data_IF_037605125328
#
_entry.id   IF_037605125328
#
_cell.length_a   1.000
_cell.length_b   1.000
_cell.length_c   1.000
_cell.angle_alpha   90.00
_cell.angle_beta   90.00
_cell.angle_gamma   90.00
#
_symmetry.space_group_name_H-M   'P 1'
#
loop_
_entity.id
_entity.type
_entity.pdbx_description
1 polymer ?
#
# COMPACT_ATOMS: atom_id res chain seq x y z
N UNK A 1 -7.04 -25.72 20.81
CA UNK A 1 -7.31 -24.76 20.95
C UNK A 1 -7.24 -23.74 19.90
N UNK A 2 -8.17 -22.52 19.92
CA UNK A 2 -8.63 -22.06 18.65
C UNK A 2 -7.41 -21.28 17.90
N UNK A 3 -7.20 -21.46 16.54
CA UNK A 3 -6.17 -20.99 16.25
C UNK A 3 -5.69 -19.29 16.66
N UNK A 4 -3.99 -19.30 16.01
CA UNK A 4 -3.64 -17.75 16.81
C UNK A 4 -3.18 -17.60 15.58
N UNK A 5 -3.74 -15.92 15.40
CA UNK A 5 -2.93 -15.33 14.88
C UNK A 5 -1.74 -15.20 14.23
N UNK A 6 -0.56 -15.73 13.63
CA UNK A 6 0.97 -15.57 13.45
C UNK A 6 1.26 -14.26 12.03
N UNK A 7 2.05 -13.27 12.54
CA UNK A 7 2.30 -12.02 11.45
C UNK A 7 4.15 -12.36 11.34
N UNK A 8 4.37 -12.18 10.40
CA UNK A 8 5.38 -12.29 9.66
C UNK A 8 5.65 -11.95 8.26
N UNK A 9 6.64 -10.77 8.36
CA UNK A 9 7.13 -10.13 7.03
C UNK A 9 8.55 -10.20 6.70
N UNK A 10 9.24 -10.21 5.29
CA UNK A 10 10.35 -10.21 5.16
C UNK A 10 10.54 -10.00 3.86
N UNK A 11 11.46 -9.86 2.94
CA UNK A 11 11.57 -9.55 1.36
C UNK A 11 11.14 -10.46 0.51
N UNK A 12 11.10 -11.64 0.83
CA UNK A 12 10.37 -12.86 0.28
C UNK A 12 9.98 -13.70 1.39
N UNK A 13 9.40 -15.30 1.07
CA UNK A 13 8.98 -15.87 1.41
C UNK A 13 9.47 -17.44 2.44
N UNK A 14 11.10 -16.94 2.54
CA UNK A 14 11.86 -17.68 2.83
C UNK A 14 12.63 -16.94 3.80
N UNK A 15 12.50 -15.75 3.73
CA UNK A 15 13.27 -14.46 4.84
C UNK A 15 12.32 -13.56 5.34
N UNK A 16 11.45 -14.47 6.26
CA UNK A 16 10.79 -14.08 7.13
C UNK A 16 11.16 -13.67 8.47
N UNK A 17 10.43 -12.55 8.96
CA UNK A 17 10.60 -11.92 10.37
C UNK A 17 9.36 -11.91 11.16
N UNK A 18 9.64 -12.02 12.63
CA UNK A 18 8.04 -11.81 13.73
C UNK A 18 7.86 -10.36 13.40
N UNK A 19 6.14 -9.52 13.29
CA UNK A 19 6.48 -8.65 13.03
C UNK A 19 5.96 -8.02 14.23
N UNK A 20 5.84 -6.89 15.05
CA UNK A 20 5.55 -6.40 16.42
C UNK A 20 4.39 -5.75 15.48
N UNK A 21 3.07 -6.43 15.86
CA UNK A 21 1.64 -5.90 15.44
C UNK A 21 0.90 -5.05 16.40
N UNK A 22 0.37 -3.98 16.23
CA UNK A 22 -0.06 -2.70 16.89
C UNK A 22 1.32 -1.97 17.80
N UNK A 23 2.92 -2.64 17.12
CA UNK A 23 3.86 -1.45 17.67
C UNK A 23 3.93 -0.05 17.00
N UNK A 24 5.14 0.34 17.84
CA UNK A 24 5.43 1.79 16.84
C UNK A 24 6.40 1.58 16.30
N UNK A 25 7.42 0.20 16.08
CA UNK A 25 8.75 0.12 15.35
C UNK A 25 7.97 -0.56 14.12
N UNK A 26 8.64 0.27 12.93
CA UNK A 26 8.64 -0.64 11.66
C UNK A 26 9.59 -1.81 11.21
N UNK A 27 8.79 -2.66 10.42
CA UNK A 27 9.83 -3.71 9.71
C UNK A 27 10.49 -2.98 8.85
N UNK A 28 11.73 -3.27 8.52
CA UNK A 28 12.30 -2.70 7.64
C UNK A 28 13.05 -3.74 6.46
N UNK A 29 12.45 -3.22 5.26
CA UNK A 29 13.10 -4.01 4.01
C UNK A 29 13.80 -3.82 3.26
N UNK A 30 14.80 -4.13 3.25
CA UNK A 30 16.12 -3.77 2.12
C UNK A 30 16.89 -4.82 1.57
N UNK A 31 17.05 -4.67 0.33
CA UNK A 31 17.15 -5.36 -1.05
C UNK A 31 17.55 -4.58 -2.36
N UNK A 32 18.59 -5.26 -2.87
CA UNK A 32 18.36 -5.07 -4.16
C UNK A 32 17.68 -3.83 -5.19
N UNK A 33 16.15 -4.41 -4.72
CA UNK A 33 14.95 -3.96 -5.72
C UNK A 33 14.35 -3.00 -5.06
N UNK A 34 14.02 -3.00 -3.47
CA UNK A 34 13.01 -1.92 -2.56
C UNK A 34 13.83 -1.99 -1.79
N UNK A 35 13.78 -0.93 -1.06
CA UNK A 35 14.39 -0.21 0.04
C UNK A 35 12.83 0.29 0.61
N UNK A 36 12.32 -0.12 1.78
CA UNK A 36 11.04 0.76 2.57
C UNK A 36 10.83 0.02 4.17
N UNK A 37 9.85 -0.05 4.49
CA UNK A 37 9.74 -0.34 6.00
C UNK A 37 7.98 -0.30 5.83
N UNK A 38 7.79 -1.18 6.60
CA UNK A 38 6.16 -1.64 7.41
C UNK A 38 5.51 -1.52 8.58
N UNK A 39 4.30 -1.44 8.63
CA UNK A 39 3.95 -1.85 9.97
C UNK A 39 2.27 -2.67 9.90
N UNK A 40 2.01 -3.50 10.47
CA UNK A 40 0.47 -4.26 10.69
C UNK A 40 -0.07 -4.07 12.20
N UNK A 41 -1.25 -2.73 12.03
CA UNK A 41 -1.98 -2.97 12.86
C UNK A 41 -3.51 -3.94 12.45
N UNK A 42 -4.27 -4.80 13.66
CA UNK A 42 -5.20 -5.17 13.62
C UNK A 42 -5.75 -5.10 15.15
N UNK A 43 -7.11 -5.20 14.75
CA UNK A 43 -8.21 -4.54 15.91
C UNK A 43 -8.40 -5.45 16.39
N UNK A 44 -7.86 -5.00 17.80
CA UNK A 44 -8.36 -6.43 18.79
C UNK A 44 -7.71 -7.77 18.86
N UNK A 45 -6.16 -7.68 18.71
CA UNK A 45 -5.59 -8.49 18.26
C UNK A 45 -5.53 -9.70 18.82
N UNK A 46 -5.58 -10.86 18.89
CA UNK A 46 -5.23 -11.72 19.78
C UNK A 46 -4.56 -12.81 19.41
N UNK A 47 -3.23 -12.69 18.97
CA UNK A 47 -2.26 -13.41 17.98
C UNK A 47 -1.09 -14.21 18.91
N UNK A 48 0.02 -14.96 18.40
CA UNK A 48 0.71 -15.80 18.73
C UNK A 48 1.50 -15.06 19.71
N UNK A 49 1.71 -13.74 19.87
CA UNK A 49 2.64 -13.15 21.33
C UNK A 49 4.26 -13.51 21.47
N UNK A 50 3.97 -15.09 21.60
CA UNK A 50 5.24 -15.38 22.60
C UNK A 50 6.57 -14.63 22.75
N UNK A 51 7.21 -14.11 21.13
CA UNK A 51 8.55 -13.35 21.49
C UNK A 51 8.44 -11.92 21.10
N UNK A 52 7.40 -11.19 21.21
CA UNK A 52 7.17 -9.75 20.55
C UNK A 52 6.17 -8.88 21.56
N UNK A 53 6.75 -8.10 21.79
CA UNK A 53 5.72 -7.00 22.83
C UNK A 53 4.75 -6.85 21.60
N UNK A 54 3.42 -6.99 21.78
CA UNK A 54 2.12 -6.49 20.80
C UNK A 54 1.67 -5.82 21.84
N UNK A 55 0.51 -4.82 21.39
CA UNK A 55 -0.77 -4.54 21.55
C UNK A 55 -1.95 -4.94 21.20
N UNK A 56 -3.20 -5.20 22.21
CA UNK A 56 -4.33 -5.39 21.26
C UNK A 56 -5.28 -5.09 20.23
N UNK A 57 -4.65 -2.98 20.55
CA UNK A 57 -4.83 -1.93 19.43
C UNK A 57 -4.22 -1.23 19.27
N UNK A 58 -4.05 -0.11 18.11
CA UNK A 58 -3.68 0.73 18.06
C UNK A 58 -4.26 2.00 17.78
N UNK A 59 -3.84 3.30 18.22
CA UNK A 59 -4.46 4.36 18.17
C UNK A 59 -5.06 4.50 16.50
N UNK A 60 -4.13 4.06 15.74
CA UNK A 60 -4.91 4.15 14.52
C UNK A 60 -6.79 3.91 13.87
N UNK A 61 -7.34 3.04 15.30
CA UNK A 61 -8.38 2.48 15.20
C UNK A 61 -9.53 3.17 16.10
N UNK A 62 -9.09 4.62 16.52
CA UNK A 62 -9.65 5.66 17.23
C UNK A 62 -9.77 6.36 16.47
N UNK A 63 -9.41 7.04 15.63
CA UNK A 63 -9.67 8.27 14.56
C UNK A 63 -10.26 8.15 13.46
N UNK A 64 -11.32 8.90 12.70
CA UNK A 64 -11.90 8.73 11.70
C UNK A 64 -11.48 8.27 11.00
N UNK A 65 -9.98 8.09 10.24
CA UNK A 65 -9.74 6.90 9.38
C UNK A 65 -9.62 5.53 9.39
N UNK A 66 -9.44 5.51 10.53
CA UNK A 66 -9.36 3.94 10.37
C UNK A 66 -10.19 3.27 11.41
N UNK A 67 -11.34 4.21 12.25
CA UNK A 67 -12.06 4.02 13.40
C UNK A 67 -13.04 2.61 12.61
N UNK A 68 -13.40 2.47 11.13
CA UNK A 68 -14.14 1.47 10.41
C UNK A 68 -13.30 0.55 9.78
N UNK A 69 -12.32 0.33 10.35
CA UNK A 69 -11.43 -0.56 9.90
C UNK A 69 -11.00 -1.46 10.73
N UNK A 70 -10.30 -3.07 10.65
CA UNK A 70 -10.55 -4.15 11.05
C UNK A 70 -8.76 -4.75 11.33
N UNK A 71 -8.31 -4.21 10.03
CA UNK A 71 -6.75 -4.29 9.97
C UNK A 71 -6.00 -2.87 8.80
N UNK A 72 -4.66 -3.08 9.41
CA UNK A 72 -4.00 -1.67 8.35
C UNK A 72 -2.66 -2.49 7.80
N UNK A 73 -2.08 -2.62 6.83
CA UNK A 73 -1.00 -3.01 6.43
C UNK A 73 -0.50 -1.97 5.46
N UNK A 74 0.39 -0.91 6.44
CA UNK A 74 1.08 0.06 5.81
C UNK A 74 2.58 -0.15 5.59
N UNK A 75 3.09 0.49 4.52
CA UNK A 75 3.91 0.52 3.83
C UNK A 75 4.69 1.60 3.38
N UNK A 76 5.61 1.88 3.70
CA UNK A 76 6.45 3.51 2.76
C UNK A 76 7.55 2.92 2.20
N UNK A 77 8.22 3.08 1.06
CA UNK A 77 9.66 2.73 0.30
C UNK A 77 9.53 2.96 -1.13
N UNK A 78 11.02 2.85 -1.68
CA UNK A 78 10.98 3.29 -3.25
C UNK A 78 11.44 1.95 -4.04
N UNK A 79 11.53 1.80 -5.34
CA UNK A 79 12.19 0.61 -6.32
C UNK A 79 13.14 0.82 -7.00
N UNK A 80 14.49 0.51 -6.37
CA UNK A 80 15.42 0.70 -7.17
C UNK A 80 15.83 0.78 -8.17
N UNK A 81 15.33 0.03 -9.11
CA UNK A 81 15.36 -0.51 -10.67
C UNK A 81 14.32 0.30 -11.42
N UNK A 82 13.34 0.92 -10.48
CA UNK A 82 12.49 1.63 -11.24
C UNK A 82 11.45 0.39 -12.10
N UNK A 83 9.88 0.72 -11.83
CA UNK A 83 8.98 -0.57 -12.09
C UNK A 83 7.69 0.75 -12.71
N UNK A 84 7.24 -0.13 -13.83
CA UNK A 84 5.94 0.51 -14.56
C UNK A 84 5.27 0.16 -13.91
N UNK A 85 3.91 1.00 -13.32
CA UNK A 85 2.64 0.89 -12.39
C UNK A 85 1.85 0.09 -12.83
N UNK A 86 1.67 -0.42 -14.02
CA UNK A 86 0.92 -1.85 -14.55
C UNK A 86 1.93 -3.13 -13.68
N UNK A 87 3.08 -3.44 -14.29
CA UNK A 87 3.25 -4.54 -13.55
C UNK A 87 4.10 -4.38 -11.73
N UNK A 88 3.48 -3.55 -11.47
CA UNK A 88 3.64 -3.38 -10.01
C UNK A 88 1.96 -3.65 -9.59
N UNK A 89 2.17 -5.01 -8.82
CA UNK A 89 0.83 -5.37 -8.24
C UNK A 89 0.90 -5.72 -6.76
N UNK A 90 -0.39 -5.85 -5.95
CA UNK A 90 -0.55 -6.08 -4.59
C UNK A 90 -1.34 -7.05 -4.17
N UNK A 91 -1.48 -7.93 -3.43
CA UNK A 91 -2.19 -9.07 -3.53
C UNK A 91 -2.13 -10.47 -2.60
N UNK A 92 -2.66 -11.39 -2.83
CA UNK A 92 -2.39 -12.67 -1.73
C UNK A 92 -1.82 -13.73 -2.69
N UNK A 93 -1.32 -14.43 -2.13
CA UNK A 93 -1.11 -16.12 -2.53
C UNK A 93 -0.97 -16.98 -1.02
N UNK A 94 -2.01 -18.10 -1.47
CA UNK A 94 -1.79 -19.08 -0.48
C UNK A 94 -1.52 -20.07 -0.61
N UNK A 95 -0.73 -20.98 0.19
CA UNK A 95 -0.19 -22.19 0.23
C UNK A 95 -0.92 -23.15 -0.15
N UNK A 96 -1.84 -23.49 0.71
CA UNK A 96 -2.97 -24.05 0.67
C UNK A 96 -4.29 -24.08 -0.14
N UNK A 97 -4.95 -24.61 -1.01
CA UNK A 97 -6.27 -24.77 -1.41
C UNK A 97 -7.52 -24.32 0.17
N UNK A 98 -7.62 -23.44 -0.57
CA UNK A 98 -8.92 -22.40 0.37
C UNK A 98 -10.30 -23.02 0.02
N UNK A 99 -10.79 -23.66 -0.98
CA UNK A 99 -11.67 -23.89 -1.70
C UNK A 99 -12.84 -24.38 -0.76
N UNK A 100 -12.47 -25.48 0.06
CA UNK A 100 -13.36 -26.50 1.09
C UNK A 100 -13.67 -25.40 2.41
N UNK A 101 -12.98 -24.43 2.61
CA UNK A 101 -12.79 -23.90 3.75
C UNK A 101 -13.55 -22.82 3.33
N UNK A 102 -14.27 -21.95 1.93
CA UNK A 102 -14.64 -20.61 1.53
C UNK A 102 -16.44 -21.02 2.33
N UNK A 103 -17.00 -20.28 3.15
CA UNK A 103 -18.23 -20.05 3.48
C UNK A 103 -19.24 -19.92 2.46
N UNK A 104 -20.26 -20.69 2.66
CA UNK A 104 -21.38 -20.97 2.27
C UNK A 104 -21.58 -19.88 1.27
N UNK A 105 -21.87 -19.74 -0.12
CA UNK A 105 -21.83 -18.05 -0.71
C UNK A 105 -20.71 -17.48 -1.11
N UNK A 106 -19.44 -18.01 -0.90
CA UNK A 106 -18.16 -17.22 -1.41
C UNK A 106 -18.13 -16.70 -2.77
N UNK A 107 -18.93 -17.70 -3.54
CA UNK A 107 -18.89 -17.56 -5.15
C UNK A 107 -19.56 -16.19 -5.44
N UNK A 108 -20.80 -16.10 -4.48
CA UNK A 108 -21.26 -14.57 -4.99
C UNK A 108 -21.10 -13.58 -4.22
N UNK A 109 -19.93 -13.22 -2.99
CA UNK A 109 -19.09 -12.45 -2.71
C UNK A 109 -18.01 -12.15 -3.28
N UNK A 110 -17.33 -12.99 -3.83
CA UNK A 110 -16.37 -12.98 -5.38
C UNK A 110 -16.75 -12.38 -6.19
N UNK A 111 -18.10 -12.42 -6.95
CA UNK A 111 -18.85 -11.71 -7.78
C UNK A 111 -18.96 -9.77 -7.15
N UNK A 112 -18.87 -9.95 -6.20
CA UNK A 112 -18.90 -8.62 -5.71
C UNK A 112 -17.40 -8.01 -5.20
N UNK A 113 -16.04 -8.47 -5.86
CA UNK A 113 -14.84 -8.26 -5.55
C UNK A 113 -14.51 -7.01 -6.51
N UNK A 114 -14.81 -7.58 -7.40
CA UNK A 114 -15.14 -7.06 -8.71
C UNK A 114 -15.61 -5.66 -8.77
N UNK A 115 -16.50 -5.35 -7.97
CA UNK A 115 -17.49 -3.89 -7.77
C UNK A 115 -16.55 -2.91 -7.10
N UNK A 116 -15.78 -3.83 -5.62
CA UNK A 116 -14.97 -3.14 -5.03
C UNK A 116 -14.01 -2.88 -5.50
N UNK A 117 -13.12 -3.38 -6.60
CA UNK A 117 -11.66 -3.22 -7.65
C UNK A 117 -11.95 -4.07 -8.38
N UNK A 118 -12.27 -3.37 -9.98
CA UNK A 118 -12.12 -3.88 -10.94
C UNK A 118 -11.15 -4.61 -11.62
N UNK A 119 -10.08 -4.49 -10.82
CA UNK A 119 -8.16 -4.79 -11.63
C UNK A 119 -8.51 -5.95 -11.34
N UNK A 120 -8.81 -6.35 -9.73
CA UNK A 120 -8.51 -7.49 -9.21
C UNK A 120 -9.08 -8.93 -9.90
N UNK A 121 -7.40 -9.64 -10.26
CA UNK A 121 -7.40 -10.81 -10.98
C UNK A 121 -7.08 -11.87 -9.94
N UNK A 122 -7.81 -13.27 -9.71
CA UNK A 122 -7.86 -14.32 -8.83
C UNK A 122 -7.56 -15.62 -9.84
N UNK A 123 -7.10 -16.66 -8.96
CA UNK A 123 -7.93 -18.07 -9.06
C UNK A 123 -8.37 -18.33 -7.36
N UNK A 124 -9.20 -18.50 -6.85
CA UNK A 124 -9.61 -18.86 -5.47
C UNK A 124 -9.21 -20.31 -5.76
N UNK A 125 -9.98 -21.46 -6.30
CA UNK A 125 -10.17 -22.37 -6.70
C UNK A 125 -8.80 -23.35 -7.08
N UNK A 126 -7.64 -22.29 -7.59
CA UNK A 126 -6.38 -23.55 -7.18
C UNK A 126 -5.85 -24.23 -6.35
N UNK A 127 -5.10 -25.31 -6.40
CA UNK A 127 -4.12 -25.47 -5.24
C UNK A 127 -3.68 -24.59 -4.22
N UNK A 128 -3.30 -23.51 -5.10
CA UNK A 128 -2.22 -22.70 -4.69
C UNK A 128 -2.76 -21.64 -5.40
N UNK A 129 -4.02 -20.95 -4.50
CA UNK A 129 -4.80 -19.53 -4.39
C UNK A 129 -4.15 -18.58 -4.68
N UNK A 130 -4.62 -17.78 -5.72
CA UNK A 130 -4.09 -16.24 -5.99
C UNK A 130 -5.17 -15.21 -6.14
N UNK A 131 -4.80 -13.67 -5.61
CA UNK A 131 -5.62 -12.32 -5.98
C UNK A 131 -4.86 -11.40 -6.02
N UNK A 132 -4.94 -10.46 -7.02
CA UNK A 132 -3.38 -9.51 -7.57
C UNK A 132 -4.33 -8.36 -8.29
N UNK A 133 -3.94 -7.39 -7.93
CA UNK A 133 -4.46 -5.82 -8.47
C UNK A 133 -3.25 -4.61 -8.66
N UNK A 134 -3.34 -4.48 -9.94
CA UNK A 134 -2.26 -3.47 -9.55
C UNK A 134 -2.22 -2.23 -8.23
N UNK A 135 -1.60 -2.11 -7.71
CA UNK A 135 -0.96 -1.56 -6.42
C UNK A 135 -1.48 -0.29 -6.12
N UNK A 136 -1.21 0.41 -7.09
CA UNK A 136 -2.24 2.19 -7.49
C UNK A 136 -3.51 2.34 -7.62
N UNK A 137 -3.66 1.13 -7.93
CA UNK A 137 -5.31 1.00 -8.19
C UNK A 137 -6.36 0.24 -6.87
N UNK A 138 -5.50 -0.68 -6.37
CA UNK A 138 -6.40 -1.63 -5.37
C UNK A 138 -6.37 -0.82 -3.49
N UNK A 139 -5.15 0.09 -3.48
CA UNK A 139 -5.24 0.61 -2.26
C UNK A 139 -6.42 1.51 -1.83
N UNK A 140 -6.67 0.98 -0.59
CA UNK A 140 -7.58 2.09 0.11
C UNK A 140 -7.30 3.49 0.41
N UNK A 141 -5.58 3.98 0.51
CA UNK A 141 -5.29 5.43 0.47
C UNK A 141 -3.85 4.88 -0.25
N UNK A 142 -2.82 5.92 -0.96
CA UNK A 142 -1.36 5.94 -1.56
C UNK A 142 -1.13 7.34 -1.52
N UNK A 143 -0.34 7.84 -0.90
CA UNK A 143 0.57 8.32 -1.69
C UNK A 143 2.27 8.98 -2.37
N UNK A 144 2.41 9.21 -3.19
CA UNK A 144 3.49 9.68 -3.67
C UNK A 144 4.63 11.16 -3.17
N UNK A 145 5.80 10.71 -2.97
CA UNK A 145 6.26 11.79 -2.73
C UNK A 145 7.83 11.51 -3.72
N UNK A 146 8.02 12.45 -4.43
CA UNK A 146 9.24 12.71 -5.19
C UNK A 146 10.51 13.28 -4.67
N UNK A 147 11.71 12.26 -4.13
CA UNK A 147 12.77 12.70 -3.53
C UNK A 147 13.80 13.95 -4.57
N UNK A 148 14.62 14.62 -3.94
CA UNK A 148 15.76 15.29 -4.72
C UNK A 148 16.22 14.07 -5.76
N UNK A 149 17.12 14.43 -6.36
CA UNK A 149 18.12 13.61 -6.92
C UNK A 149 18.79 12.47 -6.77
N UNK A 150 18.91 11.61 -6.82
CA UNK A 150 19.60 10.29 -6.12
C UNK A 150 20.15 10.00 -7.19
N UNK A 151 21.62 9.41 -6.81
CA UNK A 151 22.87 9.12 -7.73
C UNK A 151 22.57 7.24 -7.32
N UNK A 152 22.97 6.41 -8.36
CA UNK A 152 23.03 4.87 -8.01
C UNK A 152 23.33 4.67 -6.74
N UNK A 153 24.74 5.12 -6.36
CA UNK A 153 25.42 4.30 -5.24
C UNK A 153 25.27 5.68 -3.81
N UNK A 154 23.71 6.53 -3.84
CA UNK A 154 23.51 7.09 -2.85
C UNK A 154 22.45 6.53 -1.86
N UNK A 155 22.98 6.39 -1.06
CA UNK A 155 22.15 5.37 0.39
C UNK A 155 22.43 4.18 0.18
N UNK A 156 22.99 3.55 1.02
CA UNK A 156 23.88 2.22 0.91
C UNK A 156 22.81 1.35 1.47
N UNK A 157 22.05 1.92 2.42
CA UNK A 157 21.06 0.62 2.83
C UNK A 157 19.55 1.68 3.40
N UNK A 158 18.49 0.86 3.40
CA UNK A 158 17.13 1.56 4.02
C UNK A 158 17.57 2.60 5.07
N UNK A 159 17.84 2.00 6.07
CA UNK A 159 18.04 3.22 7.12
C UNK A 159 18.55 4.61 7.09
N UNK A 160 19.72 4.78 6.01
CA UNK A 160 20.08 5.38 5.49
C UNK A 160 19.32 6.70 4.75
N UNK A 161 18.11 5.91 4.16
CA UNK A 161 17.59 6.88 3.47
C UNK A 161 16.54 7.52 4.23
N UNK A 162 15.77 6.78 5.31
CA UNK A 162 14.73 7.17 6.36
C UNK A 162 15.35 8.62 6.96
N UNK A 163 16.83 8.46 7.06
CA UNK A 163 17.27 9.55 8.08
C UNK A 163 17.71 10.76 6.82
N UNK A 164 16.87 10.98 6.10
CA UNK A 164 17.22 12.11 4.95
C UNK A 164 16.20 13.30 5.23
N UNK A 165 16.52 14.78 4.71
CA UNK A 165 15.42 15.54 5.26
C UNK A 165 13.97 15.47 4.42
N UNK A 166 14.67 14.95 3.10
CA UNK A 166 13.45 15.10 2.40
C UNK A 166 12.98 13.51 1.93
N UNK A 167 13.30 12.66 2.85
CA UNK A 167 12.46 11.59 3.12
C UNK A 167 10.98 11.86 3.92
N UNK A 168 10.02 11.09 3.45
CA UNK A 168 8.30 11.52 3.92
C UNK A 168 8.52 10.75 5.34
N UNK A 169 8.16 11.34 6.33
CA UNK A 169 7.54 11.04 7.59
C UNK A 169 6.72 9.83 7.34
N UNK A 170 7.09 8.80 8.11
CA UNK A 170 5.90 7.37 8.14
C UNK A 170 4.57 7.82 9.02
N UNK A 171 3.63 7.58 8.51
CA UNK A 171 2.33 7.90 9.26
C UNK A 171 2.03 7.22 10.54
N UNK A 172 2.26 7.20 11.44
CA UNK A 172 2.32 7.13 12.90
C UNK A 172 1.03 6.53 13.67
N UNK A 173 -0.26 7.23 12.93
CA UNK A 173 -1.70 7.09 13.56
C UNK A 173 -1.29 7.86 14.62
N UNK A 174 -0.79 8.66 15.61
CA UNK A 174 -0.75 8.96 16.86
C UNK A 174 -1.59 10.54 16.52
N UNK A 175 -2.25 11.05 15.44
CA UNK A 175 -2.82 12.74 15.63
C UNK A 175 -4.02 12.27 14.67
N UNK A 176 -5.06 12.47 14.43
CA UNK A 176 -5.97 12.55 13.51
C UNK A 176 -5.59 13.04 12.31
N UNK A 177 -4.50 13.58 12.02
CA UNK A 177 -3.89 13.94 10.53
C UNK A 177 -2.94 13.44 10.00
N UNK A 178 -2.37 12.25 11.39
CA UNK A 178 -1.17 11.33 10.75
C UNK A 178 -1.21 10.30 10.18
N UNK A 179 -2.34 10.50 8.97
CA UNK A 179 -2.83 8.86 8.14
C UNK A 179 -1.56 9.22 6.71
N UNK A 180 -1.85 7.91 6.51
CA UNK A 180 -2.17 8.08 4.89
C UNK A 180 -3.02 8.96 3.82
N UNK A 181 -2.73 9.92 3.34
CA UNK A 181 -3.53 10.53 2.49
C UNK A 181 -3.46 10.19 1.12
N UNK A 182 -4.19 10.45 0.27
CA UNK A 182 -4.50 9.78 -1.15
C UNK A 182 -3.59 11.12 -1.94
N UNK A 183 -2.52 10.95 -2.35
CA UNK A 183 -2.00 11.71 -3.16
C UNK A 183 -1.08 11.55 -4.11
N UNK A 184 -1.07 11.04 -5.10
CA UNK A 184 -0.39 10.03 -6.52
C UNK A 184 -0.13 11.23 -7.45
N UNK A 185 -0.38 12.79 -7.68
CA UNK A 185 -0.09 13.60 -8.32
C UNK A 185 1.21 13.92 -8.44
N UNK A 186 2.30 13.77 -7.60
CA UNK A 186 3.69 13.76 -7.88
C UNK A 186 4.21 13.09 -8.57
N UNK A 187 3.88 11.54 -9.04
CA UNK A 187 3.56 10.72 -10.00
C UNK A 187 4.00 11.46 -11.78
N UNK A 188 2.89 12.23 -12.16
CA UNK A 188 2.82 12.97 -13.07
C UNK A 188 3.88 14.03 -13.26
N UNK A 189 4.49 14.56 -12.24
CA UNK A 189 5.25 15.85 -12.67
C UNK A 189 6.94 15.93 -12.69
N UNK A 190 7.80 15.70 -13.80
CA UNK A 190 9.06 15.74 -13.77
C UNK A 190 9.60 17.18 -13.44
N UNK A 191 11.04 17.27 -12.79
CA UNK A 191 11.34 18.97 -12.41
C UNK A 191 11.92 19.07 -13.67
N UNK A 192 12.10 20.20 -14.36
CA UNK A 192 12.42 21.29 -15.52
C UNK A 192 13.96 21.80 -15.19
N UNK A 193 14.85 22.08 -15.81
CA UNK A 193 15.88 22.44 -15.39
C UNK A 193 16.38 23.51 -14.17
N UNK A 194 15.03 24.36 -14.25
CA UNK A 194 14.68 25.47 -13.06
C UNK A 194 14.58 24.65 -11.45
N UNK A 195 14.50 23.27 -11.94
CA UNK A 195 13.67 22.75 -10.75
C UNK A 195 12.50 22.41 -10.72
N UNK A 196 11.68 23.28 -11.41
CA UNK A 196 10.29 23.39 -11.32
C UNK A 196 9.45 21.90 -11.12
N UNK A 197 8.15 21.58 -10.67
CA UNK A 197 7.13 20.87 -11.15
C UNK A 197 6.65 21.27 -12.87
N UNK A 198 6.91 20.08 -13.96
CA UNK A 198 5.87 20.55 -15.22
C UNK A 198 5.53 19.16 -15.23
N UNK A 199 4.35 18.92 -15.85
CA UNK A 199 3.84 17.95 -15.48
C UNK A 199 4.18 17.44 -17.46
N UNK A 200 4.10 15.76 -17.11
CA UNK A 200 5.19 14.72 -17.76
C UNK A 200 4.30 14.86 -19.31
N UNK A 201 4.74 15.75 -20.44
CA UNK A 201 4.03 16.08 -21.55
C UNK A 201 4.24 14.43 -22.11
N UNK A 202 4.72 13.24 -21.82
CA UNK A 202 4.69 11.81 -22.09
C UNK A 202 3.46 11.03 -21.48
N UNK A 203 2.65 11.56 -20.63
CA UNK A 203 1.95 11.01 -19.77
C UNK A 203 0.21 11.62 -20.18
N UNK A 204 0.39 12.48 -21.72
CA UNK A 204 -1.17 12.78 -22.39
C UNK A 204 -1.92 13.41 -21.17
N UNK A 205 -1.65 13.88 -19.81
CA UNK A 205 -3.02 13.46 -19.24
C UNK A 205 -2.92 15.61 -19.16
N UNK A 206 -4.45 15.49 -18.87
CA UNK A 206 -4.64 17.25 -18.50
C UNK A 206 -4.12 17.36 -17.21
N UNK A 207 -3.87 18.67 -16.84
CA UNK A 207 -3.27 19.19 -15.43
C UNK A 207 -5.03 19.03 -14.50
N UNK A 208 -6.03 19.69 -14.62
CA UNK A 208 -7.41 19.55 -14.61
C UNK A 208 -7.54 17.84 -14.44
N UNK A 209 -7.09 16.98 -14.70
CA UNK A 209 -7.22 15.32 -14.17
C UNK A 209 -6.48 15.11 -13.05
N UNK A 210 -5.33 15.33 -13.25
CA UNK A 210 -3.98 15.32 -12.48
C UNK A 210 -4.51 16.04 -11.15
N UNK A 211 -5.15 16.85 -10.77
CA UNK A 211 -5.43 17.77 -9.45
C UNK A 211 -6.50 16.98 -8.92
N UNK A 212 -7.30 16.30 -9.51
CA UNK A 212 -8.71 15.12 -9.33
C UNK A 212 -8.07 14.20 -8.07
N UNK A 213 -6.61 13.54 -8.45
CA UNK A 213 -6.45 12.76 -7.37
C UNK A 213 -5.53 13.37 -6.00
N UNK A 214 -5.56 14.40 -5.68
CA UNK A 214 -4.98 15.08 -4.27
C UNK A 214 -6.24 15.31 -3.57
N UNK A 215 -6.18 14.44 -2.57
CA UNK A 215 -6.99 14.38 -1.58
C UNK A 215 -7.07 15.98 -0.67
N UNK A 216 -5.78 16.22 -0.51
CA UNK A 216 -5.95 17.87 0.12
C UNK A 216 -6.97 18.71 -0.75
N UNK A 217 -6.78 18.79 -2.15
CA UNK A 217 -7.60 19.36 -2.44
C UNK A 217 -9.06 18.88 -2.95
N UNK A 218 -9.20 17.35 -3.14
CA UNK A 218 -10.82 17.08 -3.93
C UNK A 218 -11.07 15.72 -2.83
N UNK A 219 -12.02 15.80 -1.94
CA UNK A 219 -11.84 14.49 -1.14
C UNK A 219 -12.81 13.33 -1.41
N UNK A 220 -12.52 13.24 -3.10
CA UNK A 220 -12.89 12.67 -3.48
C UNK A 220 -11.63 11.58 -4.61
N UNK A 221 -10.44 12.25 -4.25
CA UNK A 221 -9.61 11.71 -4.83
C UNK A 221 -9.02 10.12 -5.09
N UNK A 222 -9.06 9.29 -3.59
CA UNK A 222 -9.05 7.62 -4.17
C UNK A 222 -10.11 6.94 -4.56
N UNK A 223 -11.20 7.47 -4.93
CA UNK A 223 -12.31 7.06 -6.48
C UNK A 223 -11.91 7.82 -7.57
N UNK A 224 -11.50 8.87 -7.33
CA UNK A 224 -10.82 9.46 -8.71
C UNK A 224 -9.69 8.38 -9.32
N UNK A 225 -8.58 8.12 -8.32
CA UNK A 225 -7.41 7.90 -9.09
C UNK A 225 -7.86 6.32 -8.96
N UNK A 226 -8.45 5.41 -8.26
CA UNK A 226 -8.85 4.28 -8.39
C UNK A 226 -9.49 4.35 -9.87
N UNK A 227 -10.49 4.96 -10.19
CA UNK A 227 -11.03 4.80 -11.69
C UNK A 227 -9.65 4.84 -12.58
N UNK A 228 -9.28 6.13 -12.46
CA UNK A 228 -8.41 6.72 -13.77
C UNK A 228 -7.00 5.51 -13.98
N UNK A 229 -6.11 5.23 -12.81
CA UNK A 229 -5.45 4.33 -12.93
C UNK A 229 -5.71 2.55 -13.03
N UNK A 230 -6.86 2.54 -13.09
CA UNK A 230 -7.66 1.21 -12.96
C UNK A 230 -7.90 0.95 -14.61
N UNK A 231 -7.47 2.23 -15.56
CA UNK A 231 -7.69 1.78 -16.82
C UNK A 231 -6.35 1.24 -17.08
N UNK A 232 -5.56 0.45 -17.84
CA UNK A 232 -4.58 0.17 -18.74
C UNK A 232 -3.58 0.90 -18.45
N UNK A 233 -4.18 1.40 -19.96
CA UNK A 233 -3.84 2.48 -20.58
C UNK A 233 -2.87 3.79 -20.15
N UNK A 234 -3.46 4.34 -18.57
CA UNK A 234 -3.20 5.39 -17.80
C UNK A 234 -2.13 4.86 -17.00
N UNK A 235 -2.06 3.67 -16.52
CA UNK A 235 -0.86 3.65 -15.58
C UNK A 235 0.16 2.78 -16.50
N UNK A 236 0.18 2.65 -17.34
CA UNK A 236 1.36 1.39 -18.53
C UNK A 236 2.47 2.88 -18.84
N UNK A 237 2.30 4.02 -18.62
CA UNK A 237 2.78 5.37 -18.95
C UNK A 237 3.36 5.71 -17.30
N UNK A 238 2.75 5.43 -16.24
CA UNK A 238 3.41 5.33 -15.39
C UNK A 238 4.75 4.96 -15.00
N UNK A 239 6.12 5.44 -14.79
CA UNK A 239 6.92 4.69 -14.40
C UNK A 239 7.38 5.31 -13.27
N UNK A 240 7.72 4.33 -11.88
CA UNK A 240 8.52 4.63 -10.68
C UNK A 240 10.07 4.50 -10.99
N UNK A 241 10.55 5.53 -10.48
CA UNK A 241 11.81 5.62 -10.19
C UNK A 241 12.54 5.25 -8.72
N UNK A 242 13.46 5.43 -8.45
CA UNK A 242 14.26 5.89 -7.24
C UNK A 242 13.97 7.06 -6.40
N UNK A 243 13.69 7.79 -7.31
CA UNK A 243 12.82 8.80 -6.74
C UNK A 243 11.65 8.97 -6.05
N UNK A 244 11.02 8.14 -6.20
CA UNK A 244 9.36 7.85 -5.79
C UNK A 244 9.59 6.91 -4.69
N UNK A 245 9.49 7.83 -3.37
CA UNK A 245 8.68 7.17 -2.11
C UNK A 245 7.16 7.38 -2.29
N UNK A 246 6.78 5.90 -2.51
CA UNK A 246 4.83 5.43 -2.07
C UNK A 246 4.98 5.23 -0.85
N UNK A 247 4.13 5.85 -0.07
CA UNK A 247 3.28 5.34 1.22
C UNK A 247 2.14 4.89 1.16
N UNK A 248 1.41 3.84 1.19
CA UNK A 248 0.79 3.09 1.15
C UNK A 248 0.01 2.33 2.26
N UNK A 249 -1.84 2.63 2.56
CA UNK A 249 -2.10 1.64 3.32
C UNK A 249 -3.33 0.83 2.78
N UNK A 250 -2.81 -0.73 2.88
CA UNK A 250 -4.16 -1.70 2.62
C UNK A 250 -4.95 -2.07 3.63
N UNK A 251 -5.94 -1.71 3.72
CA UNK A 251 -7.15 -1.39 5.06
C UNK A 251 -8.26 -1.79 4.31
N UNK A 252 -9.17 -2.79 5.41
CA UNK A 252 -10.21 -2.75 5.05
C UNK A 252 -11.42 -3.08 6.65
N UNK A 253 -12.39 -2.30 6.38
CA UNK A 253 -13.83 -2.67 7.40
C UNK A 253 -14.26 -3.91 6.84
N UNK A 254 -15.12 -4.88 7.69
CA UNK A 254 -16.38 -5.59 7.46
C UNK A 254 -17.00 -4.05 7.04
N UNK A 255 -17.88 -5.02 5.85
CA UNK A 255 -18.88 -4.47 5.21
C UNK A 255 -19.99 -4.91 6.55
N UNK A 256 -20.28 -4.03 7.13
CA UNK A 256 -21.38 -3.80 8.63
C UNK A 256 -22.50 -4.28 8.29
N UNK A 257 -22.90 -5.51 8.13
CA UNK A 257 -24.08 -6.05 7.71
C UNK A 257 -25.46 -5.46 8.04
N UNK A 258 -26.39 -4.96 7.74
CA UNK A 258 -27.54 -4.30 7.97
C UNK A 258 -27.67 -5.19 8.77
N UNK A 259 -28.42 -4.63 10.07
CA UNK A 259 -28.94 -5.70 11.25
C UNK A 259 -30.05 -4.32 11.83
#
# INVERSE_FOLDING_TARGET
MPPRLRITAGPDVDHLARVVVNGEECMVIDTEAFQGRLMVRVKDFVGDTEDAAHKSSASYFEHPYGSSMTYSIQVQGRFLDGVHCDNLVFGNTFDEPIRDNLPYGTSLALRFLSAIDPNLKHDLYADNPWAFSPLLATMYRIQACRLGHIDENTDASAQECFDREDWPVFPSCKAEDDYVYDDITPLFYSLDEEKKPVLDANLEVEEGVVQKMNEKSNAQAPHYRAHWVGQVQNRKNIKLTREDVLTFDFCNGYVRGAC
#
